data_IF_802696175460
#
_entry.id   IF_802696175460
#
_cell.length_a   1.000
_cell.length_b   1.000
_cell.length_c   1.000
_cell.angle_alpha   90.00
_cell.angle_beta   90.00
_cell.angle_gamma   90.00
#
_symmetry.space_group_name_H-M   'P 1'
#
loop_
_entity.id
_entity.type
_entity.pdbx_description
1 polymer ?
#
# COMPACT_ATOMS: atom_id res chain seq x y z
N UNK A 1 56.09 -63.16 21.14
CA UNK A 1 55.87 -63.40 19.26
C UNK A 1 54.73 -61.86 19.07
N UNK A 2 54.86 -61.36 18.34
CA UNK A 2 54.50 -59.83 17.82
C UNK A 2 52.81 -60.21 17.68
N UNK A 3 51.91 -59.15 17.83
CA UNK A 3 50.51 -58.56 17.61
C UNK A 3 49.79 -58.07 17.87
N UNK A 4 50.47 -56.49 17.34
CA UNK A 4 49.56 -55.57 16.56
C UNK A 4 47.94 -55.17 17.31
N UNK A 5 48.10 -53.87 17.52
CA UNK A 5 47.32 -52.76 17.83
C UNK A 5 46.14 -52.59 16.85
N UNK A 6 44.88 -52.70 16.85
CA UNK A 6 44.00 -51.78 15.55
C UNK A 6 43.04 -50.85 16.00
N UNK A 7 42.80 -49.64 16.26
CA UNK A 7 42.28 -48.80 16.76
C UNK A 7 41.04 -48.79 15.34
N UNK A 8 39.50 -48.48 15.71
CA UNK A 8 38.37 -48.13 14.87
C UNK A 8 37.80 -47.03 15.40
N UNK A 9 38.40 -46.05 15.04
CA UNK A 9 37.92 -44.69 14.92
C UNK A 9 36.75 -44.54 13.84
N UNK A 10 35.71 -44.57 13.77
CA UNK A 10 34.70 -44.73 13.43
C UNK A 10 33.89 -42.96 13.23
N UNK A 11 34.93 -42.72 12.13
CA UNK A 11 33.94 -41.06 11.66
C UNK A 11 32.78 -40.92 11.36
N UNK A 12 31.68 -40.99 11.45
CA UNK A 12 30.65 -40.50 10.67
C UNK A 12 30.78 -38.82 10.03
N UNK A 13 31.00 -39.16 8.98
CA UNK A 13 30.65 -37.75 8.08
C UNK A 13 29.31 -37.66 7.58
N UNK A 14 28.32 -36.93 8.70
CA UNK A 14 27.24 -36.33 7.61
C UNK A 14 27.57 -35.03 6.92
N UNK A 15 26.51 -34.91 5.76
CA UNK A 15 26.44 -34.12 4.35
C UNK A 15 25.50 -33.27 5.43
N UNK A 16 26.69 -31.86 5.19
CA UNK A 16 26.18 -30.25 5.74
C UNK A 16 24.88 -30.22 4.56
N UNK A 17 23.58 -30.14 4.57
CA UNK A 17 22.60 -29.77 4.05
C UNK A 17 22.96 -27.93 3.92
N UNK A 18 23.60 -27.44 3.14
CA UNK A 18 23.39 -26.11 3.23
C UNK A 18 21.84 -25.90 2.67
N UNK A 19 21.15 -25.08 3.39
CA UNK A 19 19.51 -24.74 2.93
C UNK A 19 20.20 -23.06 2.47
N UNK A 20 19.83 -23.00 1.08
CA UNK A 20 20.06 -21.88 0.56
C UNK A 20 18.59 -20.94 0.87
N UNK A 21 18.69 -20.15 1.90
CA UNK A 21 17.86 -19.01 2.02
C UNK A 21 17.62 -18.32 0.72
N UNK A 22 16.29 -18.78 0.00
CA UNK A 22 16.00 -17.24 -0.88
C UNK A 22 15.71 -16.29 -0.63
N UNK A 23 16.33 -15.20 -0.29
CA UNK A 23 16.54 -13.79 -0.34
C UNK A 23 15.20 -13.49 -0.90
N UNK A 24 14.36 -13.31 -0.24
CA UNK A 24 13.20 -12.16 -0.58
C UNK A 24 13.64 -10.86 -1.12
N UNK A 25 13.36 -10.56 -2.45
CA UNK A 25 14.02 -9.33 -3.05
C UNK A 25 13.45 -8.42 -2.07
N UNK A 26 14.48 -7.72 -1.31
CA UNK A 26 14.08 -6.57 -0.88
C UNK A 26 14.99 -5.07 -2.38
N UNK A 27 13.68 -4.93 -2.65
CA UNK A 27 14.01 -3.31 -3.52
C UNK A 27 14.68 -2.56 -2.91
N UNK A 28 15.85 -2.02 -3.06
CA UNK A 28 17.41 -1.32 -3.11
C UNK A 28 16.39 0.24 -2.41
N UNK A 29 16.70 0.53 -1.37
CA UNK A 29 16.51 2.22 -0.92
C UNK A 29 16.60 3.04 -2.17
N UNK A 30 15.88 4.06 -2.64
CA UNK A 30 16.00 5.00 -3.48
C UNK A 30 16.91 5.80 -2.67
N UNK A 31 17.91 6.08 -3.25
CA UNK A 31 19.02 7.00 -2.73
C UNK A 31 18.42 8.41 -2.35
N UNK A 32 18.91 8.92 -1.22
CA UNK A 32 18.59 9.93 -0.92
C UNK A 32 18.15 11.18 -1.70
N UNK A 33 19.47 11.19 -2.43
CA UNK A 33 19.24 12.37 -3.72
C UNK A 33 17.97 11.99 -4.94
N UNK A 34 18.01 10.93 -4.77
CA UNK A 34 16.47 10.76 -5.94
C UNK A 34 15.03 11.61 -5.08
N UNK A 35 15.13 10.91 -3.73
CA UNK A 35 13.96 11.35 -3.24
C UNK A 35 13.52 12.87 -3.39
N UNK A 36 14.25 13.72 -2.90
CA UNK A 36 14.76 15.45 -2.58
C UNK A 36 14.04 15.68 -4.36
N UNK A 37 13.98 14.96 -5.47
CA UNK A 37 13.95 15.94 -6.79
C UNK A 37 12.58 15.25 -7.02
N UNK A 38 11.49 14.20 -6.75
CA UNK A 38 10.65 14.22 -6.37
C UNK A 38 9.52 14.83 -6.21
N UNK A 39 9.86 16.14 -4.90
CA UNK A 39 9.28 16.69 -3.88
C UNK A 39 8.06 17.66 -4.71
N UNK A 40 7.05 17.69 -4.67
CA UNK A 40 6.09 18.45 -5.08
C UNK A 40 5.70 17.53 -6.47
N UNK A 41 6.37 16.09 -6.95
CA UNK A 41 5.16 15.57 -7.83
C UNK A 41 4.24 14.77 -7.38
N UNK A 42 3.22 14.75 -7.94
CA UNK A 42 1.95 13.75 -7.48
C UNK A 42 2.24 12.52 -6.80
N UNK A 43 1.26 12.24 -5.96
CA UNK A 43 1.83 11.11 -5.17
C UNK A 43 0.67 10.10 -4.90
N UNK A 44 1.08 8.73 -4.57
CA UNK A 44 0.01 7.65 -4.57
C UNK A 44 0.67 6.74 -3.38
N UNK A 45 -0.51 6.11 -2.02
CA UNK A 45 0.24 5.45 -1.36
C UNK A 45 -0.14 4.07 -1.18
N UNK A 46 0.61 2.87 -1.21
CA UNK A 46 -0.25 1.58 -1.12
C UNK A 46 0.77 1.59 0.89
N UNK A 47 -0.19 0.57 1.40
CA UNK A 47 -0.10 0.03 3.02
C UNK A 47 -0.56 -1.18 2.65
N UNK A 48 0.83 -1.98 3.41
CA UNK A 48 0.33 -3.55 3.38
C UNK A 48 0.50 -3.91 5.36
N UNK A 49 -0.69 -4.17 5.10
CA UNK A 49 -0.58 -4.79 7.04
C UNK A 49 0.14 -5.93 7.20
N UNK A 50 0.21 -7.30 6.80
CA UNK A 50 1.20 -8.32 7.28
C UNK A 50 2.20 -7.93 7.24
N UNK A 51 2.90 -7.00 5.90
CA UNK A 51 4.49 -6.96 5.71
C UNK A 51 5.08 -4.99 7.11
N UNK A 52 3.68 -4.47 6.97
CA UNK A 52 3.74 -3.78 7.87
C UNK A 52 4.51 -2.22 7.50
N UNK A 53 4.37 -2.17 6.26
CA UNK A 53 4.89 -1.22 5.43
C UNK A 53 3.97 -0.22 4.92
N UNK A 54 4.22 0.75 4.75
CA UNK A 54 3.59 2.17 4.10
C UNK A 54 4.71 2.63 2.84
N UNK A 55 4.08 1.93 1.57
CA UNK A 55 5.06 2.47 0.28
C UNK A 55 4.85 3.76 -0.02
N UNK A 56 5.15 5.18 -0.42
CA UNK A 56 5.46 6.32 -0.86
C UNK A 56 5.49 6.11 -2.47
N UNK A 57 4.54 6.84 -3.11
CA UNK A 57 4.91 6.45 -4.80
C UNK A 57 5.15 8.17 -5.17
N UNK A 58 5.79 8.59 -6.24
CA UNK A 58 5.56 9.90 -6.85
C UNK A 58 5.59 9.62 -8.40
N UNK A 59 4.88 10.19 -9.02
CA UNK A 59 4.66 10.24 -10.46
C UNK A 59 5.88 10.90 -11.18
N UNK A 60 6.65 10.01 -12.31
CA UNK A 60 7.58 10.28 -12.71
C UNK A 60 7.24 10.23 -14.50
N UNK A 61 7.20 11.02 -15.55
CA UNK A 61 6.52 11.14 -16.55
C UNK A 61 4.88 10.60 -16.35
N UNK A 62 4.60 9.08 -16.88
CA UNK A 62 3.27 8.58 -16.90
C UNK A 62 3.04 7.37 -15.84
N UNK A 63 4.52 7.25 -15.03
CA UNK A 63 4.12 6.39 -13.65
C UNK A 63 4.86 6.59 -12.49
N UNK A 64 4.21 5.63 -11.27
CA UNK A 64 4.51 6.28 -10.25
C UNK A 64 5.49 5.06 -9.59
N UNK A 65 6.37 5.78 -9.48
CA UNK A 65 7.95 4.82 -8.65
C UNK A 65 8.05 5.44 -7.29
N UNK A 66 8.64 4.28 -6.65
CA UNK A 66 8.75 3.91 -5.79
C UNK A 66 9.55 5.38 -4.67
N UNK A 67 9.46 6.15 -3.80
CA UNK A 67 9.92 6.47 -3.29
C UNK A 67 10.81 6.87 -2.20
N UNK A 68 9.89 5.32 -1.31
CA UNK A 68 10.45 4.78 0.06
C UNK A 68 9.19 4.18 0.24
N UNK A 69 9.80 2.94 0.97
CA UNK A 69 9.14 2.02 1.63
C UNK A 69 9.31 2.14 3.64
N UNK A 70 8.18 2.67 4.43
CA UNK A 70 8.43 2.97 5.19
C UNK A 70 7.48 1.82 6.59
N UNK A 71 8.27 1.33 7.66
CA UNK A 71 7.66 0.67 8.46
C UNK A 71 6.81 0.80 9.39
N UNK A 72 5.73 0.51 9.69
CA UNK A 72 4.68 1.00 10.54
C UNK A 72 5.09 0.72 11.92
N UNK A 73 5.00 1.19 12.98
CA UNK A 73 5.25 0.82 13.83
C UNK A 73 3.97 -0.19 14.80
N UNK A 74 2.78 0.58 14.39
CA UNK A 74 1.48 -0.04 15.35
C UNK A 74 0.02 0.38 13.98
N UNK A 75 -0.70 -0.30 14.02
CA UNK A 75 -2.12 -0.56 13.21
C UNK A 75 -2.72 -1.29 14.44
N UNK A 76 -3.83 -1.50 14.38
CA UNK A 76 -4.54 -2.27 15.24
C UNK A 76 -6.00 -3.47 14.42
N UNK A 77 -6.19 -4.65 15.29
CA UNK A 77 -7.05 -5.54 14.55
C UNK A 77 -7.15 -6.56 13.57
N UNK A 78 -5.65 -6.66 13.22
CA UNK A 78 -4.80 -7.38 12.22
C UNK A 78 -5.69 -7.33 11.09
N UNK A 79 -5.45 -8.48 10.10
CA UNK A 79 -5.92 -8.63 8.89
C UNK A 79 -7.61 -8.29 8.78
N UNK A 80 -8.01 -7.68 7.53
CA UNK A 80 -9.48 -7.60 7.26
C UNK A 80 -9.59 -5.92 7.50
N UNK A 81 -11.31 -5.51 6.90
CA UNK A 81 -11.19 -3.94 7.12
C UNK A 81 -12.10 -3.65 8.34
N UNK A 82 -11.99 -2.20 8.79
CA UNK A 82 -12.85 -1.74 9.84
C UNK A 82 -14.15 -2.04 9.18
N UNK A 83 -15.38 -1.87 10.79
CA UNK A 83 -16.46 -2.36 10.24
C UNK A 83 -17.68 -1.31 11.07
N UNK A 84 -17.10 -1.11 12.14
CA UNK A 84 -17.87 -0.07 13.19
C UNK A 84 -17.27 0.28 14.43
N UNK A 85 -17.60 1.52 15.46
CA UNK A 85 -16.79 2.22 16.40
C UNK A 85 -16.71 1.32 17.28
N UNK A 86 -15.22 1.48 18.10
CA UNK A 86 -15.21 0.56 19.02
C UNK A 86 -14.83 -0.65 18.72
N UNK A 87 -14.11 -0.97 17.08
CA UNK A 87 -13.78 -2.22 16.76
C UNK A 87 -12.32 -2.56 16.72
N UNK A 88 -11.81 -1.24 17.13
CA UNK A 88 -10.17 -1.18 17.42
C UNK A 88 -9.54 -2.01 16.12
N UNK A 89 -10.14 -2.05 14.73
CA UNK A 89 -9.61 -2.15 13.71
C UNK A 89 -9.20 -1.34 12.68
N UNK A 90 -7.88 -1.39 11.74
CA UNK A 90 -7.46 -0.56 11.27
C UNK A 90 -8.15 -0.74 9.60
N UNK A 91 -8.38 0.41 8.89
CA UNK A 91 -9.48 -0.03 7.62
C UNK A 91 -8.74 -1.00 6.81
N UNK A 92 -8.95 -1.70 5.77
CA UNK A 92 -8.94 -2.51 4.43
C UNK A 92 -9.15 -1.26 3.30
N UNK A 93 -8.90 -0.99 1.94
CA UNK A 93 -9.78 -0.81 0.68
C UNK A 93 -8.93 0.62 0.48
N UNK A 94 -9.84 1.50 -1.16
CA UNK A 94 -9.54 2.22 -1.71
C UNK A 94 -10.07 3.26 -0.94
N UNK A 95 -8.78 4.75 -0.80
CA UNK A 95 -9.41 6.05 0.01
C UNK A 95 -8.78 6.94 -0.99
N UNK A 96 -9.24 8.06 -0.76
CA UNK A 96 -9.08 9.24 -1.54
C UNK A 96 -9.20 10.45 -0.82
N UNK A 97 -8.26 11.51 -0.11
CA UNK A 97 -7.67 11.95 0.49
C UNK A 97 -7.58 13.30 -0.13
N UNK A 98 -8.15 14.84 0.38
CA UNK A 98 -8.01 15.83 -0.04
C UNK A 98 -6.72 16.86 0.90
N UNK A 99 -6.40 18.08 0.73
CA UNK A 99 -6.01 18.92 1.48
C UNK A 99 -6.28 18.99 2.75
N UNK A 100 -7.90 19.00 2.59
CA UNK A 100 -8.50 19.25 3.95
C UNK A 100 -8.21 18.11 5.31
N UNK A 101 -7.64 16.61 4.45
CA UNK A 101 -7.52 15.65 5.14
C UNK A 101 -5.88 15.89 5.77
N UNK A 102 -5.29 16.49 5.59
CA UNK A 102 -3.85 16.75 6.30
C UNK A 102 -4.34 17.62 7.74
N UNK A 103 -3.50 17.40 8.64
CA UNK A 103 -3.32 17.73 10.47
C UNK A 103 -2.17 17.90 10.61
N UNK A 104 -1.18 19.12 10.26
CA UNK A 104 -0.39 19.26 10.66
C UNK A 104 -0.05 19.95 12.12
N UNK A 105 -0.97 19.99 12.91
CA UNK A 105 -0.75 20.01 14.63
C UNK A 105 -1.84 19.01 14.91
N UNK A 106 -1.70 17.76 14.76
CA UNK A 106 -1.92 16.17 15.23
C UNK A 106 -1.00 16.74 16.41
N UNK A 107 -1.70 15.94 17.63
CA UNK A 107 -1.02 15.72 19.22
C UNK A 107 -0.42 14.25 18.86
N UNK A 108 -0.35 13.89 17.89
CA UNK A 108 0.78 12.73 17.14
C UNK A 108 1.59 12.90 16.74
N UNK A 109 2.07 14.26 16.26
CA UNK A 109 3.18 14.40 15.23
C UNK A 109 3.23 14.21 13.94
N UNK A 110 2.01 15.65 13.20
CA UNK A 110 1.12 15.26 11.75
C UNK A 110 0.34 14.21 11.92
N UNK A 111 -0.66 14.23 11.08
CA UNK A 111 -0.99 13.38 10.18
C UNK A 111 -1.99 13.32 9.14
N UNK A 112 -2.09 12.56 8.56
CA UNK A 112 -2.94 12.33 7.66
C UNK A 112 -4.68 11.47 7.79
N UNK A 113 -5.85 12.03 7.68
CA UNK A 113 -7.14 11.57 7.88
C UNK A 113 -6.98 10.41 6.78
N UNK A 114 -7.20 9.41 6.69
CA UNK A 114 -7.64 8.41 5.57
C UNK A 114 -9.23 8.61 5.24
N UNK A 115 -9.78 9.19 5.32
CA UNK A 115 -11.08 9.36 4.71
C UNK A 115 -12.13 8.12 4.63
N UNK A 116 -11.88 7.32 5.99
CA UNK A 116 -12.55 6.58 6.58
C UNK A 116 -14.12 6.90 6.99
N UNK A 117 -15.36 6.34 6.56
CA UNK A 117 -15.83 5.69 5.64
C UNK A 117 -15.89 5.92 4.14
N UNK A 118 -15.36 5.29 3.41
CA UNK A 118 -15.37 5.32 1.77
C UNK A 118 -16.92 5.51 1.32
N UNK A 119 -16.85 5.09 -0.06
CA UNK A 119 -18.45 4.70 -0.70
C UNK A 119 -18.33 3.32 -0.08
N UNK A 120 -17.60 2.59 -0.30
CA UNK A 120 -17.54 1.13 0.10
C UNK A 120 -18.04 0.74 1.63
N UNK A 121 -17.55 1.27 2.43
CA UNK A 121 -17.71 0.78 3.85
C UNK A 121 -19.15 2.08 4.35
N UNK A 122 -19.55 3.02 3.42
CA UNK A 122 -21.05 3.39 3.74
C UNK A 122 -21.58 2.58 3.10
N UNK A 123 -21.88 1.82 2.06
CA UNK A 123 -22.63 1.00 1.59
C UNK A 123 -22.49 -0.69 1.57
N UNK A 124 -21.73 -1.31 2.87
CA UNK A 124 -21.89 -1.89 3.92
C UNK A 124 -22.58 -1.56 4.85
N UNK A 125 -22.71 -0.40 5.31
CA UNK A 125 -23.22 -0.14 6.62
C UNK A 125 -21.82 0.14 7.99
N UNK A 126 -21.30 0.26 7.25
CA UNK A 126 -19.96 0.48 8.33
C UNK A 126 -19.97 2.24 8.82
N UNK A 127 -18.91 2.08 10.15
CA UNK A 127 -19.02 3.31 11.07
C UNK A 127 -17.41 3.48 11.85
N UNK A 128 -17.49 4.97 12.02
CA UNK A 128 -16.14 5.21 12.79
C UNK A 128 -15.71 6.50 12.13
N UNK A 129 -14.47 6.73 12.31
CA UNK A 129 -14.62 7.98 12.19
C UNK A 129 -12.49 8.38 12.69
N UNK A 130 -11.74 8.97 11.59
CA UNK A 130 -10.62 9.46 12.37
C UNK A 130 -9.91 8.48 12.26
N UNK A 131 -9.68 7.67 11.68
CA UNK A 131 -8.73 6.54 10.94
C UNK A 131 -7.46 7.53 10.10
N UNK A 132 -6.31 7.62 11.10
CA UNK A 132 -5.36 8.86 10.78
C UNK A 132 -3.71 7.59 9.76
N UNK A 133 -3.18 8.23 9.28
CA UNK A 133 -1.66 8.00 9.17
C UNK A 133 -1.16 8.90 9.91
N UNK A 134 0.22 8.77 11.52
CA UNK A 134 0.59 9.97 11.91
C UNK A 134 1.65 8.82 12.54
N UNK A 135 2.49 10.04 13.41
CA UNK A 135 3.97 9.90 14.09
C UNK A 135 3.14 9.32 15.43
N UNK A 136 4.19 9.64 16.66
CA UNK A 136 4.57 9.15 17.76
C UNK A 136 4.43 7.57 18.27
N UNK A 137 4.49 6.73 17.28
CA UNK A 137 4.60 5.10 17.07
C UNK A 137 3.68 4.60 17.88
N UNK A 138 2.42 4.93 18.20
CA UNK A 138 1.73 4.65 19.08
C UNK A 138 0.16 4.52 18.53
N UNK A 139 -0.58 3.36 18.61
CA UNK A 139 -1.72 3.20 17.99
C UNK A 139 -3.34 2.44 18.78
N UNK A 140 -4.37 3.09 18.58
CA UNK A 140 -5.49 2.13 19.01
C UNK A 140 -6.90 2.09 17.77
N UNK A 141 -5.93 2.63 16.56
CA UNK A 141 -6.87 1.93 15.40
C UNK A 141 -5.88 2.87 13.98
N UNK A 142 -5.18 3.40 14.50
CA UNK A 142 -4.42 4.12 13.07
C UNK A 142 -3.38 3.38 12.30
N UNK A 143 -2.88 3.90 11.73
CA UNK A 143 -1.40 3.56 11.09
C UNK A 143 -0.55 4.25 11.73
N UNK A 144 0.31 4.15 12.62
CA UNK A 144 1.50 4.32 13.44
C UNK A 144 2.47 4.41 13.28
N UNK A 145 3.88 5.80 12.43
CA UNK A 145 4.40 5.92 12.01
C UNK A 145 5.93 6.22 12.80
N UNK A 146 7.32 6.29 12.80
CA UNK A 146 8.20 7.45 13.44
C UNK A 146 7.96 8.17 13.10
N UNK A 147 8.07 9.44 13.83
CA UNK A 147 8.27 10.96 13.60
C UNK A 147 8.97 11.21 12.46
N UNK A 148 9.63 10.58 11.80
CA UNK A 148 11.18 10.67 10.86
C UNK A 148 10.15 10.47 9.52
N UNK A 149 9.66 9.24 9.99
CA UNK A 149 8.95 8.50 8.74
C UNK A 149 7.61 9.32 8.54
N UNK A 150 6.99 9.80 9.48
CA UNK A 150 5.80 10.61 9.47
C UNK A 150 6.22 12.26 8.63
N UNK A 151 7.30 12.38 9.23
CA UNK A 151 7.87 13.90 8.15
C UNK A 151 8.06 14.41 6.58
N UNK A 152 8.48 12.60 6.32
CA UNK A 152 8.91 12.75 5.10
C UNK A 152 7.19 12.38 4.22
N UNK A 153 6.76 11.44 4.89
CA UNK A 153 5.24 11.21 4.18
C UNK A 153 4.84 12.37 4.10
N UNK A 154 4.61 13.15 5.02
CA UNK A 154 3.53 14.49 4.88
C UNK A 154 4.38 15.53 4.12
N UNK A 155 5.28 16.03 4.11
CA UNK A 155 5.63 16.23 3.21
C UNK A 155 5.62 16.33 1.82
N UNK A 156 5.57 15.04 1.46
CA UNK A 156 5.53 15.08 0.07
C UNK A 156 3.80 15.16 -0.62
N UNK A 157 3.03 14.32 0.67
CA UNK A 157 1.42 14.79 0.30
C UNK A 157 1.02 16.27 0.44
N UNK A 158 2.05 16.89 1.46
CA UNK A 158 1.80 18.33 1.41
C UNK A 158 2.20 18.79 0.22
N UNK A 159 3.35 18.96 -0.69
CA UNK A 159 4.19 19.40 -1.76
C UNK A 159 3.10 18.51 -2.42
N UNK A 160 2.73 17.54 -2.79
CA UNK A 160 1.83 17.25 -4.01
C UNK A 160 0.55 18.18 -4.21
N UNK A 161 -0.14 18.59 -2.97
CA UNK A 161 -1.39 19.00 -3.25
C UNK A 161 -1.02 20.81 -3.38
N UNK A 162 0.12 21.74 -2.84
CA UNK A 162 0.42 22.73 -2.82
C UNK A 162 1.20 22.86 -4.66
N UNK A 163 1.34 21.83 -5.05
CA UNK A 163 1.81 21.48 -6.96
C UNK A 163 0.46 21.50 -7.73
N UNK A 164 -0.96 21.02 -6.94
CA UNK A 164 -1.89 20.80 -7.55
C UNK A 164 -2.67 20.16 -7.87
N UNK A 165 -1.69 18.42 -7.57
CA UNK A 165 -2.68 17.02 -6.78
C UNK A 165 -3.73 17.41 -7.00
N UNK A 166 -4.86 17.82 -7.07
CA UNK A 166 -6.29 17.43 -6.34
C UNK A 166 -6.55 16.67 -5.19
N UNK A 167 -6.20 15.18 -5.29
CA UNK A 167 -6.81 14.32 -4.96
C UNK A 167 -5.49 13.52 -4.81
N UNK A 168 -5.00 12.81 -3.39
CA UNK A 168 -4.10 11.52 -3.09
C UNK A 168 -4.49 10.72 -2.84
N UNK A 169 -4.90 9.44 -4.08
CA UNK A 169 -5.69 7.76 -3.38
C UNK A 169 -4.37 7.13 -2.53
N UNK A 170 -5.10 6.58 -1.60
CA UNK A 170 -4.63 5.53 -0.79
C UNK A 170 -5.17 4.20 -0.81
N UNK A 171 -4.08 2.81 -0.96
CA UNK A 171 -4.62 1.67 -1.05
C UNK A 171 -4.33 1.04 -0.21
N UNK A 172 -5.02 0.54 0.58
CA UNK A 172 -4.45 -0.49 2.03
C UNK A 172 -4.52 -1.74 1.82
N UNK A 173 -4.12 -2.37 1.94
CA UNK A 173 -4.37 -4.59 1.82
C UNK A 173 -3.73 -4.78 2.93
N UNK A 174 -4.58 -5.83 3.12
CA UNK A 174 -4.25 -7.14 3.92
C UNK A 174 -2.61 -7.86 3.83
N UNK A 175 -2.40 -7.89 2.74
CA UNK A 175 -0.73 -8.12 2.15
C UNK A 175 -0.91 -8.10 0.84
N UNK A 176 0.63 -7.95 0.24
CA UNK A 176 0.57 -8.28 -1.07
C UNK A 176 0.06 -8.72 -2.05
N UNK A 177 -1.22 -8.93 -2.57
CA UNK A 177 -2.14 -9.62 -3.09
C UNK A 177 -2.21 -10.30 -4.07
N UNK A 178 -0.53 -11.03 -4.17
CA UNK A 178 -0.36 -12.08 -5.18
C UNK A 178 -0.81 -13.67 -4.96
N UNK A 179 -0.83 -14.29 -6.25
CA UNK A 179 -2.14 -15.16 -6.12
C UNK A 179 -1.46 -16.27 -4.77
N UNK A 180 -0.03 -16.63 -4.80
CA UNK A 180 0.52 -17.22 -3.57
C UNK A 180 -0.11 -16.62 -2.39
N UNK A 181 -0.24 -15.42 -2.13
CA UNK A 181 -1.34 -14.68 -0.81
C UNK A 181 -2.07 -15.02 -0.52
N UNK A 182 -3.04 -15.06 -1.54
CA UNK A 182 -4.47 -15.13 -1.94
C UNK A 182 -5.25 -16.53 -1.68
N UNK A 183 -4.22 -17.63 -2.36
CA UNK A 183 -4.13 -19.05 -2.00
C UNK A 183 -4.31 -19.54 -0.25
N UNK A 184 -2.82 -18.99 -0.25
CA UNK A 184 -2.74 -19.05 1.54
C UNK A 184 -3.80 -18.84 2.30
N UNK A 185 -4.64 -17.46 2.16
CA UNK A 185 -5.66 -16.82 3.06
C UNK A 185 -6.34 -17.16 2.15
N UNK A 186 -6.86 -18.29 1.59
CA UNK A 186 -8.00 -18.59 1.46
C UNK A 186 -9.48 -18.75 1.29
N UNK A 187 -9.20 -19.46 3.07
CA UNK A 187 -10.32 -19.68 4.03
C UNK A 187 -10.60 -18.65 5.09
N UNK A 188 -10.04 -17.59 4.77
CA UNK A 188 -9.77 -16.21 5.78
C UNK A 188 -11.70 -15.69 5.48
N UNK A 189 -12.23 -15.48 6.76
CA UNK A 189 -13.26 -14.96 6.58
C UNK A 189 -13.26 -13.67 5.94
N UNK A 190 -11.99 -12.86 5.63
CA UNK A 190 -12.48 -11.54 5.04
C UNK A 190 -12.17 -12.15 3.11
N UNK A 191 -11.88 -13.40 2.75
CA UNK A 191 -11.18 -13.70 1.36
C UNK A 191 -12.64 -12.99 0.12
N UNK A 192 -13.40 -13.03 0.84
CA UNK A 192 -14.53 -12.82 -0.87
C UNK A 192 -14.27 -10.97 -0.91
N UNK A 193 -14.47 -10.25 0.60
CA UNK A 193 -13.38 -8.56 0.27
C UNK A 193 -12.43 -8.61 -0.11
N UNK A 194 -11.37 -9.33 -0.26
CA UNK A 194 -10.16 -9.17 -0.46
C UNK A 194 -10.01 -9.61 -1.90
N UNK A 195 -10.69 -10.58 -2.47
CA UNK A 195 -10.93 -10.56 -4.14
C UNK A 195 -11.73 -9.28 -4.58
N UNK A 196 -12.05 -8.59 -3.85
CA UNK A 196 -12.09 -7.14 -4.66
C UNK A 196 -11.32 -6.32 -4.77
N UNK A 197 -9.95 -6.03 -3.50
CA UNK A 197 -9.13 -5.34 -3.66
C UNK A 197 -8.03 -5.88 -4.32
N UNK A 198 -7.84 -7.30 -4.96
CA UNK A 198 -6.86 -8.30 -5.45
C UNK A 198 -6.64 -7.21 -7.40
N UNK A 199 -7.95 -7.14 -7.66
CA UNK A 199 -7.65 -6.56 -9.57
C UNK A 199 -7.18 -4.83 -9.13
N UNK A 200 -6.90 -4.37 -8.04
CA UNK A 200 -6.70 -3.04 -8.35
C UNK A 200 -5.35 -2.71 -7.53
N UNK A 201 -4.78 -3.89 -7.11
CA UNK A 201 -3.15 -4.50 -6.66
C UNK A 201 -2.82 -4.61 -8.03
N UNK A 202 -3.53 -5.57 -9.02
CA UNK A 202 -2.71 -6.28 -10.01
C UNK A 202 -2.79 -5.17 -10.92
N UNK A 203 -3.40 -4.15 -11.08
CA UNK A 203 -3.63 -2.92 -11.99
C UNK A 203 -2.52 -1.79 -11.43
N UNK A 204 -2.16 -1.78 -10.56
CA UNK A 204 -0.89 -1.15 -10.18
C UNK A 204 0.27 -1.98 -10.37
N UNK A 205 0.60 -2.99 -10.39
CA UNK A 205 1.72 -4.06 -10.62
C UNK A 205 2.22 -3.60 -11.91
N UNK A 206 0.88 -3.69 -12.86
CA UNK A 206 1.23 -4.29 -14.39
C UNK A 206 1.31 -2.61 -15.12
N UNK A 207 0.40 -1.56 -14.60
CA UNK A 207 0.82 -0.22 -15.20
C UNK A 207 1.60 0.62 -14.26
N UNK A 208 1.80 0.74 -13.16
CA UNK A 208 2.77 1.43 -12.01
C UNK A 208 1.62 2.45 -12.28
N UNK A 209 -0.15 2.44 -12.21
CA UNK A 209 -0.52 3.67 -11.98
C UNK A 209 -1.60 3.49 -10.92
N UNK A 210 -2.43 4.46 -10.01
CA UNK A 210 -3.41 4.26 -9.32
C UNK A 210 -4.36 3.61 -9.75
N UNK A 211 -4.84 2.78 -8.97
CA UNK A 211 -6.38 1.70 -10.38
C UNK A 211 -7.30 3.38 -9.96
N UNK A 212 -7.98 2.80 -11.16
CA UNK A 212 -9.80 3.84 -10.97
C UNK A 212 -10.49 2.98 -10.28
N UNK A 213 -11.10 3.49 -9.33
CA UNK A 213 -12.03 2.88 -8.45
C UNK A 213 -12.80 3.37 -8.11
N UNK A 214 -14.28 2.11 -8.62
CA UNK A 214 -16.13 2.43 -8.09
C UNK A 214 -16.68 1.83 -7.61
N UNK A 215 -17.79 2.27 -6.84
CA UNK A 215 -18.49 1.61 -5.63
C UNK A 215 -19.93 0.99 -6.58
N UNK A 216 -20.08 -0.22 -7.24
CA UNK A 216 -21.43 -0.36 -8.13
C UNK A 216 -21.91 -1.61 -7.48
N UNK A 217 -23.13 -0.92 -6.80
CA UNK A 217 -23.84 -2.02 -6.41
C UNK A 217 -23.45 -2.69 -4.39
N UNK A 218 -22.99 -1.59 -4.06
CA UNK A 218 -21.82 -2.22 -2.64
C UNK A 218 -20.66 -2.71 -2.84
N UNK A 219 -19.81 -2.94 -3.75
CA UNK A 219 -18.90 -4.31 -4.72
C UNK A 219 -17.42 -2.66 -5.03
N UNK A 220 -16.27 -2.65 -4.86
CA UNK A 220 -15.38 -2.32 -5.60
C UNK A 220 -15.29 -2.87 -7.20
N UNK A 221 -15.55 -2.09 -8.10
CA UNK A 221 -15.17 -2.04 -9.29
C UNK A 221 -13.83 -1.08 -9.78
N UNK A 222 -12.83 -1.48 -10.51
CA UNK A 222 -11.94 -1.19 -10.66
C UNK A 222 -11.74 -1.07 -12.39
N UNK A 223 -12.01 0.19 -12.86
CA UNK A 223 -12.17 0.40 -14.14
C UNK A 223 -10.73 0.37 -14.89
N UNK A 224 -10.71 -0.28 -16.01
CA UNK A 224 -9.62 -0.58 -16.70
C UNK A 224 -9.72 0.28 -17.95
N UNK A 225 -9.93 1.55 -18.06
CA UNK A 225 -10.33 2.30 -19.11
C UNK A 225 -9.19 3.26 -18.68
N UNK A 226 -8.04 3.03 -19.47
CA UNK A 226 -7.25 4.42 -19.90
C UNK A 226 -8.13 5.74 -20.41
N UNK A 227 -8.60 6.71 -20.03
CA UNK A 227 -8.78 8.13 -21.03
C UNK A 227 -8.12 9.05 -20.82
N UNK A 228 -6.68 9.07 -21.68
CA UNK A 228 -6.24 10.44 -22.02
C UNK A 228 -6.09 10.42 -23.39
N UNK A 229 -6.85 10.31 -24.37
CA UNK A 229 -6.69 11.13 -25.35
C UNK A 229 -7.77 11.83 -25.83
N UNK A 230 -8.12 12.95 -26.23
CA UNK A 230 -8.99 13.34 -27.05
C UNK A 230 -9.35 13.08 -28.04
N UNK A 231 -9.86 12.11 -29.04
CA UNK A 231 -10.15 11.80 -30.31
C UNK A 231 -10.65 13.39 -30.83
N UNK A 232 -10.09 13.31 -31.99
CA UNK A 232 -10.22 14.46 -32.25
C UNK A 232 -11.01 14.71 -33.10
N UNK A 233 -12.54 15.27 -32.73
CA UNK A 233 -13.71 15.01 -33.69
C UNK A 233 -13.79 15.24 -35.05
N UNK A 234 -13.85 14.01 -35.95
CA UNK A 234 -13.66 14.37 -37.34
C UNK A 234 -15.71 15.03 -37.85
N UNK A 235 -15.61 15.98 -37.76
CA UNK A 235 -16.71 16.95 -38.44
C UNK A 235 -16.49 18.28 -39.18
N UNK A 236 -15.76 18.05 -39.80
CA UNK A 236 -15.87 19.25 -40.89
C UNK A 236 -15.30 18.32 -41.87
N UNK A 237 -16.13 17.98 -43.39
CA UNK A 237 -16.67 19.15 -44.04
C UNK A 237 -17.69 18.56 -45.14
N UNK A 238 -19.19 19.24 -44.83
CA UNK A 238 -19.87 19.28 -45.74
C UNK A 238 -19.95 20.33 -46.58
N UNK A 239 -19.27 20.11 -47.76
CA UNK A 239 -18.79 21.23 -48.97
C UNK A 239 -20.36 22.11 -49.83
N UNK A 240 -20.59 23.09 -49.46
CA UNK A 240 -21.83 23.76 -50.47
C UNK A 240 -21.43 23.80 -51.27
N UNK A 241 -22.46 23.47 -52.22
CA UNK A 241 -22.60 23.49 -53.63
C UNK A 241 -24.31 23.69 -53.58
#
# INVERSE_FOLDING_TARGET
MVRIALLLAMLFSLPVFTMSSAVASEQAPVQAGVQQQLLGSPVYIQIFKQERTLELYAKVEDKFQLVGAYRICDFSGGLGNKRREGDFKSPEGFYNIDIHHLKPDSRFYRAINIGFPNDYDRAQGYSGKYLMIHGNCLSIGCYAMTDAYMNVIFNYVQAAFDNGQRNVEISIYPFRMTDANMQLNRNSYYINFWRQLQPGYAYFQKYHQPPSVSVINGNYVVNQSQTLTPQPSQLAFATVK
#
